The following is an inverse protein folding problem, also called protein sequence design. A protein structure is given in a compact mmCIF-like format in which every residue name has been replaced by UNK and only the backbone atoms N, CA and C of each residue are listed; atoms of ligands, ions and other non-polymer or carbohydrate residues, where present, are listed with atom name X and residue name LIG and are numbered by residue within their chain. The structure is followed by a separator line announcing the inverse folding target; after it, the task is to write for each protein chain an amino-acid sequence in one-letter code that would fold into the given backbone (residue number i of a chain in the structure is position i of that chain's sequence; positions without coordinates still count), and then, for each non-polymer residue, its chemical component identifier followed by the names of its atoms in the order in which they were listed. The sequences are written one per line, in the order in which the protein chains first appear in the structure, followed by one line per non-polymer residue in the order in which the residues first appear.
data_IF_797545328066
#
_entry.id   IF_797545328066
#
_cell.length_a   1.000
_cell.length_b   1.000
_cell.length_c   1.000
_cell.angle_alpha   90.00
_cell.angle_beta   90.00
_cell.angle_gamma   90.00
#
_symmetry.space_group_name_H-M   'P 1'
#
loop_
_entity.id
_entity.type
_entity.pdbx_description
1 polymer ?
#
# COMPACT_ATOMS: atom_id res chain seq x y z
N UNK A 1 12.41 -0.39 7.77
CA UNK A 1 13.39 1.25 7.55
C UNK A 1 12.71 1.84 8.52
N UNK A 2 14.32 2.74 9.39
CA UNK A 2 13.85 3.65 9.91
C UNK A 2 14.28 4.81 8.72
N UNK A 3 13.05 5.67 8.61
CA UNK A 3 12.94 7.07 7.65
C UNK A 3 14.18 7.71 8.21
N UNK A 4 13.55 8.21 9.18
CA UNK A 4 14.61 9.49 10.09
C UNK A 4 14.74 9.19 11.45
N UNK A 5 15.67 9.63 11.83
CA UNK A 5 15.79 9.44 13.46
C UNK A 5 16.06 11.24 14.10
N UNK A 6 16.09 11.75 13.26
CA UNK A 6 15.63 13.32 13.95
C UNK A 6 14.07 14.26 13.55
N UNK A 7 13.51 13.46 13.03
CA UNK A 7 12.02 14.03 12.84
C UNK A 7 11.28 12.83 13.63
N UNK A 8 10.86 13.37 15.06
CA UNK A 8 9.97 12.16 15.55
C UNK A 8 8.44 12.58 15.00
N UNK A 9 7.79 13.42 14.37
CA UNK A 9 6.30 14.14 14.42
C UNK A 9 5.82 12.93 12.94
N UNK A 10 5.24 12.41 12.98
CA UNK A 10 4.62 11.13 11.88
C UNK A 10 3.92 12.04 10.72
N UNK A 11 3.26 13.10 11.05
CA UNK A 11 2.94 14.03 9.57
C UNK A 11 4.35 15.03 9.28
N UNK A 12 5.33 15.44 10.03
CA UNK A 12 6.66 16.62 9.99
C UNK A 12 7.11 15.53 8.66
N UNK A 13 6.52 14.67 7.52
CA UNK A 13 7.15 14.25 6.59
C UNK A 13 7.27 15.21 5.03
N UNK A 14 8.12 15.69 4.41
CA UNK A 14 8.27 15.92 3.02
C UNK A 14 7.76 15.55 2.08
N UNK A 15 7.30 15.69 1.17
CA UNK A 15 6.98 14.94 0.13
C UNK A 15 8.32 14.50 -0.71
N UNK A 16 9.84 15.02 -0.55
CA UNK A 16 10.99 14.56 -0.35
C UNK A 16 11.20 13.32 -0.22
N UNK A 17 11.04 13.67 1.30
CA UNK A 17 11.41 12.56 2.11
C UNK A 17 10.47 11.41 1.51
N UNK A 18 9.73 11.42 1.29
CA UNK A 18 8.93 10.45 1.09
C UNK A 18 8.88 9.60 -0.59
N UNK A 19 9.16 10.49 -1.27
CA UNK A 19 9.72 9.99 -3.00
C UNK A 19 11.21 8.96 -2.71
N UNK A 20 12.29 9.76 -1.78
CA UNK A 20 13.38 8.49 -1.32
C UNK A 20 12.79 7.70 -0.26
N UNK A 21 12.03 7.43 0.20
CA UNK A 21 11.20 6.33 1.26
C UNK A 21 11.04 5.29 -0.13
N UNK A 22 9.82 5.53 -1.08
CA UNK A 22 9.59 4.98 -1.81
C UNK A 22 10.77 4.35 -3.02
N UNK A 23 11.82 5.37 -3.06
CA UNK A 23 12.81 4.92 -3.85
C UNK A 23 13.84 3.76 -3.15
N UNK A 24 14.28 3.72 -1.49
CA UNK A 24 15.15 3.30 -1.32
C UNK A 24 14.22 1.60 -1.58
N UNK A 25 13.26 1.79 -0.89
CA UNK A 25 12.02 0.68 -0.62
C UNK A 25 12.10 -0.36 -2.17
N UNK A 26 11.77 0.50 -3.39
CA UNK A 26 11.95 -0.18 -4.50
C UNK A 26 13.05 -0.88 -4.94
N UNK A 27 14.11 -0.27 -4.34
CA UNK A 27 15.61 -1.17 -4.78
C UNK A 27 15.66 -1.93 -4.07
N UNK A 28 15.17 -2.37 -2.75
CA UNK A 28 15.17 -3.34 -2.01
C UNK A 28 14.83 -4.16 -2.26
N UNK A 29 13.22 -4.03 -2.51
CA UNK A 29 12.63 -5.26 -3.74
C UNK A 29 13.43 -5.57 -4.68
N UNK A 30 13.92 -4.80 -5.51
CA UNK A 30 14.70 -5.21 -6.80
C UNK A 30 16.07 -6.61 -6.60
N UNK A 31 16.47 -5.74 -5.61
CA UNK A 31 17.94 -6.50 -4.76
C UNK A 31 17.42 -7.79 -4.26
N UNK A 32 16.29 -8.01 -3.55
CA UNK A 32 15.93 -9.06 -2.77
C UNK A 32 15.37 -10.00 -4.05
N UNK A 33 14.55 -10.05 -5.12
CA UNK A 33 14.27 -10.63 -6.27
C UNK A 33 15.12 -11.03 -6.99
N UNK A 34 16.44 -10.24 -7.19
CA UNK A 34 17.33 -10.66 -7.50
C UNK A 34 18.34 -11.61 -6.92
N UNK A 35 18.34 -11.98 -5.70
CA UNK A 35 18.80 -13.13 -4.70
C UNK A 35 17.48 -14.43 -4.62
N UNK A 36 16.73 -13.96 -4.09
CA UNK A 36 15.90 -15.32 -4.55
C UNK A 36 14.62 -14.81 -5.94
N UNK A 37 14.28 -15.81 -7.03
CA UNK A 37 13.51 -15.30 -8.03
C UNK A 37 12.13 -15.50 -7.42
N UNK A 38 11.87 -16.14 -6.26
CA UNK A 38 10.25 -16.93 -6.09
C UNK A 38 9.86 -15.79 -4.90
N UNK A 39 10.74 -14.52 -4.78
CA UNK A 39 10.09 -14.00 -3.86
C UNK A 39 9.51 -12.28 -4.64
N UNK A 40 8.46 -12.70 -5.02
CA UNK A 40 7.87 -11.33 -5.97
C UNK A 40 6.04 -10.78 -5.50
N UNK A 41 6.25 -10.84 -4.38
CA UNK A 41 5.24 -9.77 -3.93
C UNK A 41 4.91 -9.11 -2.40
N UNK A 42 5.48 -7.89 -3.32
CA UNK A 42 6.38 -7.13 -2.60
C UNK A 42 4.97 -6.19 -1.68
N UNK A 43 5.49 -5.67 -0.20
CA UNK A 43 4.54 -5.33 0.80
C UNK A 43 5.02 -3.96 0.90
N UNK A 44 4.29 -3.22 1.74
CA UNK A 44 5.24 -2.14 2.64
C UNK A 44 3.77 -1.91 3.48
N UNK A 45 4.36 -2.10 4.77
CA UNK A 45 3.48 -1.48 6.10
C UNK A 45 3.72 -0.25 6.48
N UNK A 46 3.18 0.70 6.60
CA UNK A 46 3.58 1.72 7.83
C UNK A 46 2.18 2.08 9.07
N UNK A 47 3.28 1.29 10.11
CA UNK A 47 2.12 1.93 11.50
C UNK A 47 2.51 3.05 11.89
N UNK A 48 2.33 3.86 12.80
CA UNK A 48 2.51 5.40 13.15
C UNK A 48 1.81 5.07 14.84
N UNK A 49 2.68 5.50 15.43
CA UNK A 49 2.15 5.39 16.99
C UNK A 49 1.82 4.20 17.51
N UNK A 50 1.94 4.34 19.03
CA UNK A 50 1.40 2.80 19.69
C UNK A 50 0.32 2.59 19.27
N UNK A 51 -1.01 3.15 19.16
CA UNK A 51 -2.23 2.41 18.88
C UNK A 51 -1.96 1.79 17.34
N UNK A 52 -1.51 2.37 16.67
CA UNK A 52 -0.98 1.37 15.06
C UNK A 52 -0.35 0.32 15.30
N UNK A 53 0.51 0.12 16.33
CA UNK A 53 1.08 -1.36 16.78
C UNK A 53 2.83 -0.77 16.62
N UNK A 54 3.30 0.80 16.83
CA UNK A 54 4.22 0.88 16.00
C UNK A 54 5.42 0.64 17.86
N UNK A 55 6.33 -0.03 17.66
CA UNK A 55 7.13 0.25 18.94
C UNK A 55 7.88 1.54 18.87
N UNK A 56 8.39 1.65 18.08
CA UNK A 56 9.25 2.68 17.58
C UNK A 56 8.54 4.02 17.37
N UNK A 57 8.83 5.26 18.13
CA UNK A 57 8.82 6.38 17.86
C UNK A 57 8.99 7.52 16.33
N UNK A 58 9.79 6.89 15.94
CA UNK A 58 10.87 7.23 14.83
C UNK A 58 9.95 7.04 13.57
N UNK A 59 9.83 7.83 12.54
CA UNK A 59 9.13 7.06 11.24
C UNK A 59 10.21 6.64 10.80
N UNK A 60 8.93 5.14 10.20
CA UNK A 60 9.55 3.76 9.75
C UNK A 60 8.17 3.14 9.13
N UNK A 61 9.01 2.24 7.63
CA UNK A 61 8.46 1.52 7.21
C UNK A 61 8.74 -0.40 7.34
N UNK A 62 7.60 -0.91 7.38
CA UNK A 62 8.16 -2.38 7.43
C UNK A 62 8.15 -2.55 5.46
N UNK A 63 9.09 -3.54 5.00
CA UNK A 63 9.35 -3.72 3.76
C UNK A 63 8.97 -5.59 3.68
N UNK A 64 8.23 -6.21 3.46
CA UNK A 64 8.13 -7.57 3.23
C UNK A 64 8.05 -8.11 2.11
N UNK A 65 8.09 -8.79 1.62
CA UNK A 65 8.49 -10.00 -0.07
C UNK A 65 8.32 -11.27 0.28
N UNK A 66 7.28 -11.58 -0.32
CA UNK A 66 6.68 -13.39 -0.21
C UNK A 66 6.34 -13.86 -1.85
N UNK A 67 6.96 -15.05 -1.83
CA UNK A 67 6.79 -15.84 -2.27
C UNK A 67 5.79 -16.38 -3.21
N UNK A 68 4.48 -16.43 -2.44
CA UNK A 68 3.12 -16.93 -3.01
C UNK A 68 2.01 -16.21 -3.02
N UNK A 69 1.92 -15.22 -2.54
CA UNK A 69 0.90 -14.17 -2.35
C UNK A 69 1.02 -12.60 -1.47
N UNK A 70 0.55 -11.87 -1.74
CA UNK A 70 0.08 -10.47 -0.93
C UNK A 70 -0.31 -10.91 0.38
N UNK A 71 -0.10 -10.11 1.31
CA UNK A 71 -0.51 -10.37 2.88
C UNK A 71 -2.01 -9.91 2.99
N UNK A 72 -2.53 -10.61 3.35
CA UNK A 72 -3.79 -9.71 4.21
C UNK A 72 -5.22 -9.69 3.01
N UNK A 73 -5.58 -7.91 3.13
CA UNK A 73 -6.83 -7.94 2.16
C UNK A 73 -6.08 -7.84 1.13
N UNK A 74 -4.54 -7.37 0.71
CA UNK A 74 -4.01 -7.25 -0.32
C UNK A 74 -4.04 -7.84 -1.35
N UNK A 75 -4.18 -9.82 -1.04
CA UNK A 75 -4.27 -11.02 -1.88
C UNK A 75 -5.94 -10.97 -2.27
N UNK A 76 -6.79 -10.53 -1.43
CA UNK A 76 -8.18 -10.60 -1.50
C UNK A 76 -8.62 -9.54 -2.99
N UNK A 77 -7.83 -8.39 -2.80
CA UNK A 77 -7.80 -7.63 -3.80
C UNK A 77 -7.18 -8.28 -5.02
N UNK A 78 -6.80 -8.22 -5.21
CA UNK A 78 -5.44 -8.98 -6.02
C UNK A 78 -6.44 -10.11 -6.72
N UNK A 79 -6.93 -10.94 -5.72
CA UNK A 79 -7.77 -12.44 -6.91
C UNK A 79 -9.26 -11.85 -7.21
N UNK A 80 -9.70 -10.51 -6.31
CA UNK A 80 -10.66 -10.30 -6.39
C UNK A 80 -10.77 -9.27 -8.11
N UNK A 81 -9.87 -8.94 -8.39
CA UNK A 81 -9.33 -8.01 -9.55
C UNK A 81 -9.09 -8.68 -10.84
N UNK A 82 -8.18 -10.25 -10.51
CA UNK A 82 -7.88 -11.05 -11.75
C UNK A 82 -9.51 -11.61 -11.89
N UNK A 83 -10.62 -12.39 -10.54
CA UNK A 83 -12.00 -12.90 -11.39
C UNK A 83 -12.66 -12.08 -11.94
N UNK A 84 -12.76 -10.41 -11.43
CA UNK A 84 -13.60 -9.64 -12.05
C UNK A 84 -13.06 -9.36 -13.90
N UNK A 85 -11.86 -9.00 -14.08
CA UNK A 85 -11.15 -9.03 -15.10
C UNK A 85 -11.48 -10.34 -16.07
N UNK A 86 -11.26 -11.25 -15.99
CA UNK A 86 -11.91 -12.85 -16.31
C UNK A 86 -13.25 -12.83 -16.90
N UNK A 87 -14.18 -12.04 -15.98
CA UNK A 87 -15.67 -12.42 -16.29
C UNK A 87 -16.14 -10.99 -16.96
N UNK A 88 -15.37 -9.67 -16.53
CA UNK A 88 -15.67 -8.66 -17.37
C UNK A 88 -15.09 -8.25 -18.55
N UNK A 89 -13.95 -8.38 -18.50
CA UNK A 89 -12.61 -7.76 -19.19
C UNK A 89 -12.64 -6.12 -19.37
N UNK A 90 -12.74 -5.72 -18.14
CA UNK A 90 -12.72 -4.38 -17.69
C UNK A 90 -11.84 -4.30 -16.53
N UNK A 91 -11.10 -3.36 -15.94
CA UNK A 91 -10.25 -3.07 -15.02
C UNK A 91 -10.99 -2.72 -13.54
N UNK A 92 -11.15 -3.80 -12.98
CA UNK A 92 -11.47 -3.55 -11.53
C UNK A 92 -11.46 -2.77 -10.73
N UNK A 93 -10.18 -1.78 -10.23
CA UNK A 93 -10.45 -0.90 -10.17
C UNK A 93 -10.76 0.30 -10.17
N UNK A 94 -10.73 1.11 -11.67
CA UNK A 94 -11.71 1.79 -12.79
C UNK A 94 -13.43 1.38 -12.10
N UNK A 95 -13.27 0.45 -12.51
CA UNK A 95 -15.45 -0.51 -11.75
C UNK A 95 -15.57 0.50 -10.46
N UNK A 96 -14.81 -0.07 -9.63
CA UNK A 96 -14.41 0.11 -7.80
C UNK A 96 -14.73 1.79 -7.81
N UNK A 97 -13.89 2.45 -8.68
CA UNK A 97 -13.66 4.07 -8.42
C UNK A 97 -15.28 5.02 -9.31
N UNK A 98 -15.70 3.99 -10.38
CA UNK A 98 -17.11 4.33 -10.84
C UNK A 98 -18.29 4.20 -10.11
N UNK A 99 -18.12 2.93 -9.15
CA UNK A 99 -19.26 3.22 -8.39
C UNK A 99 -18.98 4.42 -6.58
N UNK A 100 -17.87 4.19 -6.74
CA UNK A 100 -17.78 4.92 -5.30
C UNK A 100 -17.88 6.47 -6.08
N UNK A 101 -17.37 7.02 -7.03
CA UNK A 101 -17.83 8.21 -7.35
C UNK A 101 -19.55 8.57 -7.31
N UNK A 102 -20.44 7.46 -7.71
CA UNK A 102 -21.52 7.68 -8.10
C UNK A 102 -21.95 7.92 -6.63
N UNK A 103 -21.31 7.12 -5.91
CA UNK A 103 -22.03 7.43 -4.24
C UNK A 103 -21.38 8.46 -3.75
N UNK A 104 -21.03 9.42 -4.41
CA UNK A 104 -19.95 10.89 -3.70
C UNK A 104 -18.83 10.57 -2.50
N UNK A 105 -18.03 9.22 -3.16
CA UNK A 105 -17.65 8.69 -1.72
C UNK A 105 -15.73 8.89 -2.42
N UNK A 106 -15.61 9.60 -3.42
CA UNK A 106 -14.55 10.06 -3.95
C UNK A 106 -14.17 11.53 -3.48
N UNK A 107 -12.69 11.52 -3.53
CA UNK A 107 -11.73 12.32 -3.34
C UNK A 107 -10.49 12.46 -4.31
N UNK A 108 -10.33 13.49 -5.08
CA UNK A 108 -9.82 13.57 -6.03
C UNK A 108 -8.37 14.25 -5.89
N UNK A 109 -6.90 14.52 -5.83
CA UNK A 109 -5.82 15.08 -6.06
C UNK A 109 -4.97 14.70 -6.96
N UNK A 110 -4.51 15.56 -8.30
CA UNK A 110 -4.17 15.64 -9.19
C UNK A 110 -4.97 14.00 -9.65
N UNK A 111 -3.40 13.03 -10.29
CA UNK A 111 -3.71 12.08 -10.75
C UNK A 111 -4.10 10.70 -9.50
N UNK A 112 -4.22 11.69 -8.80
CA UNK A 112 -4.56 10.41 -7.35
C UNK A 112 -5.96 10.72 -7.31
N UNK A 113 -6.59 9.16 -6.51
CA UNK A 113 -7.86 9.19 -6.05
C UNK A 113 -8.25 8.33 -5.07
N UNK A 114 -8.68 9.38 -3.70
CA UNK A 114 -9.15 8.70 -2.72
C UNK A 114 -10.23 8.11 -2.51
N UNK A 115 -11.09 7.18 -1.69
CA UNK A 115 -12.06 6.66 -1.93
C UNK A 115 -12.79 6.06 -0.57
N UNK A 116 -13.74 6.39 0.16
CA UNK A 116 -13.86 5.89 1.55
C UNK A 116 -15.04 4.31 1.55
N UNK A 117 -14.50 3.63 2.43
CA UNK A 117 -14.62 1.56 1.94
C UNK A 117 -16.34 1.92 1.84
N UNK A 118 -16.65 1.04 1.67
CA UNK A 118 -18.11 0.63 1.66
C UNK A 118 -18.45 -0.35 2.43
N UNK A 119 -17.45 -1.69 2.62
CA UNK A 119 -17.46 -2.41 3.62
C UNK A 119 -15.89 -2.25 5.19
N UNK A 120 -17.08 -2.01 6.23
CA UNK A 120 -16.09 -1.78 7.39
C UNK A 120 -15.22 -3.24 7.51
N UNK A 121 -14.28 -3.43 7.67
CA UNK A 121 -13.81 -4.64 8.25
C UNK A 121 -14.60 -5.04 9.25
N UNK A 122 -15.14 -6.58 8.69
CA UNK A 122 -16.30 -6.75 9.75
C UNK A 122 -14.51 -7.68 10.66
N UNK A 123 -15.33 -7.49 12.11
CA UNK A 123 -14.08 -8.35 13.22
C UNK A 123 -14.35 -9.89 12.71
#
# INVERSE_FOLDING_TARGET
MVITRHVHHPTNLTKNVLIKVFQEVTTWFYDVSQKDVHYIYPNIAWDTLLHAGASQIHPHVHMMLSPDHYYGSMELLRSASQRYYLTKRENYFSAVLDVHAALGLVVEYGDAVAIATLVLCSE
#
